data_IF_129299133762
#
_entry.id   IF_129299133762
#
_cell.length_a   1.000
_cell.length_b   1.000
_cell.length_c   1.000
_cell.angle_alpha   90.00
_cell.angle_beta   90.00
_cell.angle_gamma   90.00
#
_symmetry.space_group_name_H-M   'P 1'
#
loop_
_entity.id
_entity.type
_entity.pdbx_description
1 polymer ?
#
# COMPACT_ATOMS: atom_id res chain seq x y z
N UNK A 1 -0.16 31.33 -5.55
CA UNK A 1 0.78 31.25 -4.35
C UNK A 1 1.58 29.33 -4.73
N UNK A 2 2.61 29.31 -5.07
CA UNK A 2 3.12 28.05 -5.30
C UNK A 2 2.38 26.84 -4.31
N UNK A 3 2.66 25.62 -4.72
CA UNK A 3 1.78 25.21 -3.35
C UNK A 3 2.70 24.42 -2.68
N UNK A 4 2.94 24.14 -1.60
CA UNK A 4 3.59 23.41 -0.37
C UNK A 4 3.59 22.39 -0.53
N UNK A 5 4.65 21.76 -0.29
CA UNK A 5 5.00 20.00 -0.22
C UNK A 5 4.49 19.72 0.93
N UNK A 6 4.11 18.49 0.88
CA UNK A 6 3.53 18.12 2.09
C UNK A 6 4.07 17.76 3.07
N UNK A 7 5.69 17.52 3.53
CA UNK A 7 6.49 17.57 4.45
C UNK A 7 6.61 19.10 5.00
N UNK A 8 6.12 20.05 4.66
CA UNK A 8 6.03 21.54 5.01
C UNK A 8 4.80 21.94 5.19
N UNK A 9 4.08 21.09 5.18
CA UNK A 9 2.48 21.41 5.08
C UNK A 9 1.88 21.53 6.58
N UNK A 10 1.17 22.74 6.75
CA UNK A 10 0.65 22.73 8.41
C UNK A 10 -1.17 22.56 8.36
N UNK A 11 -1.28 21.76 8.84
CA UNK A 11 -2.53 21.48 9.22
C UNK A 11 -3.26 22.41 10.67
N UNK A 12 -4.46 23.07 10.18
CA UNK A 12 -5.03 23.58 11.63
C UNK A 12 -6.06 23.33 11.90
N UNK A 13 -6.44 22.59 12.88
CA UNK A 13 -7.73 21.68 13.28
C UNK A 13 -8.13 22.48 15.01
N UNK A 14 -9.68 22.52 14.65
CA UNK A 14 -10.24 22.69 16.07
C UNK A 14 -9.89 21.18 16.61
N UNK A 15 -9.15 21.40 18.34
CA UNK A 15 -9.04 20.13 19.42
C UNK A 15 -10.80 20.50 20.03
N UNK A 16 -10.95 18.79 19.60
CA UNK A 16 -12.41 18.55 20.36
C UNK A 16 -12.96 18.65 21.37
N UNK A 17 -11.47 18.21 22.39
CA UNK A 17 -11.65 18.12 23.80
C UNK A 17 -11.16 19.99 24.45
N UNK A 18 -10.94 20.64 23.58
CA UNK A 18 -10.40 21.85 24.58
C UNK A 18 -10.96 23.40 23.78
N UNK A 19 -11.67 22.77 22.33
CA UNK A 19 -12.15 23.91 21.73
C UNK A 19 -11.14 25.28 20.60
N UNK A 20 -10.02 24.80 21.15
CA UNK A 20 -9.19 25.47 21.08
C UNK A 20 -8.59 25.17 19.34
N UNK A 21 -7.61 26.28 18.44
CA UNK A 21 -7.11 25.93 17.27
C UNK A 21 -5.96 25.32 17.64
N UNK A 22 -5.77 23.96 17.35
CA UNK A 22 -3.96 23.27 17.28
C UNK A 22 -3.57 23.61 15.64
N UNK A 23 -2.16 24.04 15.60
CA UNK A 23 -1.67 23.53 14.11
C UNK A 23 -0.72 22.82 14.24
N UNK A 24 -0.39 21.55 13.61
CA UNK A 24 0.26 20.13 13.33
C UNK A 24 0.46 20.49 11.94
N UNK A 25 1.71 19.25 12.05
CA UNK A 25 2.07 19.11 10.55
C UNK A 25 1.68 18.11 10.02
N UNK A 26 1.34 18.57 8.60
CA UNK A 26 0.02 17.20 7.82
C UNK A 26 0.53 16.10 8.10
N UNK A 27 1.60 15.75 7.79
CA UNK A 27 2.08 14.19 8.34
C UNK A 27 2.67 13.72 9.77
N UNK A 28 1.04 13.70 10.29
CA UNK A 28 0.92 13.13 11.47
C UNK A 28 0.82 11.97 12.55
N UNK A 29 0.88 10.90 13.16
CA UNK A 29 0.08 10.19 13.34
C UNK A 29 -1.10 10.01 14.13
N UNK A 30 -1.68 11.12 14.49
CA UNK A 30 -3.22 11.19 14.97
C UNK A 30 -3.85 11.99 13.40
N UNK A 31 -3.52 11.91 12.45
CA UNK A 31 -3.92 12.07 10.78
C UNK A 31 -4.11 10.48 10.42
N UNK A 32 -3.58 9.33 10.82
CA UNK A 32 -4.18 8.41 9.90
C UNK A 32 -5.51 8.11 10.64
N UNK A 33 -5.86 7.07 9.51
CA UNK A 33 -7.34 6.13 10.21
C UNK A 33 -7.17 5.11 11.04
N UNK A 34 -8.29 4.73 11.40
CA UNK A 34 -8.25 3.97 12.64
C UNK A 34 -8.94 2.38 11.76
N UNK A 35 -7.97 2.03 11.03
CA UNK A 35 -8.37 0.88 10.22
C UNK A 35 -7.17 0.02 10.02
N UNK A 36 -7.30 -1.28 10.86
CA UNK A 36 -6.76 -2.38 10.62
C UNK A 36 -6.29 -3.67 9.37
N UNK A 37 -5.45 -3.52 9.10
CA UNK A 37 -4.77 -4.36 7.92
C UNK A 37 -4.40 -5.18 8.33
N UNK A 38 -5.53 -6.53 8.03
CA UNK A 38 -5.31 -8.22 7.93
C UNK A 38 -4.28 -8.81 7.22
N UNK A 39 -3.14 -9.88 7.68
CA UNK A 39 -2.16 -9.95 7.16
C UNK A 39 -2.75 -11.19 5.80
N UNK A 40 -2.17 -10.91 4.61
CA UNK A 40 -2.04 -11.81 3.65
C UNK A 40 -2.10 -13.18 3.45
N UNK A 41 -2.89 -14.03 3.41
CA UNK A 41 -2.72 -16.08 3.43
C UNK A 41 -2.90 -16.26 1.68
N UNK A 42 -1.97 -17.07 1.37
CA UNK A 42 -1.94 -17.66 0.13
C UNK A 42 -3.27 -18.64 -0.12
N UNK A 43 -3.68 -18.96 -1.11
CA UNK A 43 -4.91 -19.79 -1.36
C UNK A 43 -4.63 -21.24 -0.89
N UNK A 44 -5.39 -22.05 -0.87
CA UNK A 44 -5.25 -23.56 -0.54
C UNK A 44 -4.54 -24.14 -1.98
N UNK A 45 -3.52 -24.89 -1.93
CA UNK A 45 -3.29 -26.19 -2.69
C UNK A 45 -4.43 -26.50 -3.22
N UNK A 46 -5.26 -27.12 -3.03
CA UNK A 46 -6.33 -27.70 -2.71
C UNK A 46 -7.39 -27.49 -3.05
N UNK A 47 -8.40 -27.57 -3.70
CA UNK A 47 -9.43 -26.97 -3.73
C UNK A 47 -11.06 -27.24 -2.63
N UNK A 48 -10.17 -27.37 -1.48
CA UNK A 48 -11.21 -27.73 -0.77
C UNK A 48 -12.12 -26.35 -0.03
N UNK A 49 -13.20 -26.81 -0.38
CA UNK A 49 -14.22 -25.61 -0.61
C UNK A 49 -14.19 -25.09 0.99
N UNK A 50 -14.33 -25.35 2.02
CA UNK A 50 -14.44 -24.38 2.86
C UNK A 50 -12.80 -23.33 3.14
N UNK A 51 -11.91 -24.14 3.22
CA UNK A 51 -10.82 -23.17 2.82
C UNK A 51 -10.39 -22.17 2.06
N UNK A 52 -11.11 -22.53 0.72
CA UNK A 52 -11.19 -21.68 -0.63
C UNK A 52 -12.29 -20.38 0.02
N UNK A 53 -12.89 -20.86 1.15
CA UNK A 53 -14.13 -19.70 1.76
C UNK A 53 -12.96 -18.64 2.50
N UNK A 54 -12.30 -19.35 3.49
CA UNK A 54 -11.23 -18.84 4.08
C UNK A 54 -10.52 -17.51 3.57
N UNK A 55 -10.25 -18.40 2.38
CA UNK A 55 -8.91 -17.82 1.88
C UNK A 55 -10.20 -16.29 1.07
N UNK A 56 -11.07 -16.65 0.81
CA UNK A 56 -11.78 -15.33 -0.07
C UNK A 56 -12.44 -14.35 0.99
N UNK A 57 -12.46 -15.08 2.01
CA UNK A 57 -13.32 -13.68 3.11
C UNK A 57 -12.05 -12.75 3.00
N UNK A 58 -10.69 -13.71 4.08
CA UNK A 58 -9.17 -12.88 4.24
C UNK A 58 -9.00 -12.18 3.38
N UNK A 59 -9.04 -12.65 1.95
CA UNK A 59 -8.80 -11.98 0.69
C UNK A 59 -9.38 -10.61 0.28
N UNK A 60 -10.88 -10.81 1.06
CA UNK A 60 -11.63 -9.87 0.68
C UNK A 60 -11.19 -8.51 1.45
N UNK A 61 -11.13 -8.83 2.90
CA UNK A 61 -11.09 -7.68 3.22
C UNK A 61 -9.42 -7.08 3.12
N UNK A 62 -8.50 -8.05 2.85
CA UNK A 62 -7.46 -6.71 1.94
C UNK A 62 -7.30 -6.35 0.81
N UNK A 63 -8.49 -6.62 -0.22
CA UNK A 63 -8.63 -6.17 -1.27
C UNK A 63 -9.16 -4.97 -0.81
N UNK A 64 -10.19 -4.58 -0.15
CA UNK A 64 -11.33 -3.75 0.49
C UNK A 64 -10.28 -2.65 1.16
N UNK A 65 -9.15 -2.96 1.90
CA UNK A 65 -8.81 -1.95 2.84
C UNK A 65 -7.44 -1.34 1.93
N UNK A 66 -7.41 -2.29 0.55
CA UNK A 66 -6.26 -1.46 -0.25
C UNK A 66 -7.47 -0.59 -1.16
N UNK A 67 -8.14 -0.91 -1.31
CA UNK A 67 -9.14 -0.13 -2.88
C UNK A 67 -9.75 0.89 -1.88
N UNK A 68 -10.16 1.25 -0.17
CA UNK A 68 -9.95 2.71 0.12
C UNK A 68 -8.93 3.40 0.73
N UNK A 69 -7.13 2.53 0.68
CA UNK A 69 -6.02 3.08 0.88
C UNK A 69 -6.16 3.77 -0.42
N UNK A 70 -6.40 3.38 -1.71
CA UNK A 70 -5.98 4.04 -3.07
C UNK A 70 -6.87 4.97 -3.15
N UNK A 71 -8.23 4.77 -2.39
CA UNK A 71 -8.92 5.99 -2.57
C UNK A 71 -8.51 7.50 -2.20
N UNK A 72 -7.47 7.33 -0.74
CA UNK A 72 -7.27 8.09 -0.22
C UNK A 72 -6.53 9.39 -0.92
N UNK A 73 -7.20 10.66 -0.04
CA UNK A 73 -6.44 11.85 -0.66
C UNK A 73 -4.78 11.72 -0.54
N UNK A 74 -3.84 12.80 -1.32
CA UNK A 74 -2.37 12.25 -1.00
C UNK A 74 -1.84 12.67 0.25
N UNK A 75 -2.32 13.31 1.07
CA UNK A 75 -1.88 13.82 2.49
C UNK A 75 -2.64 12.25 3.55
N UNK A 76 -3.57 11.84 3.44
CA UNK A 76 -4.77 11.06 4.06
C UNK A 76 -3.48 9.35 3.83
N UNK A 77 -3.38 8.92 2.33
CA UNK A 77 -2.45 8.11 1.85
C UNK A 77 -1.25 7.95 2.76
N UNK A 78 -0.06 9.32 2.43
CA UNK A 78 0.50 9.46 3.31
C UNK A 78 0.72 9.53 4.60
N UNK A 79 0.14 9.34 5.49
CA UNK A 79 -0.35 9.35 6.86
C UNK A 79 -0.59 7.93 7.19
N UNK A 80 -1.65 7.15 6.49
CA UNK A 80 -1.29 5.52 6.51
C UNK A 80 -0.66 5.33 6.38
N UNK A 81 0.00 5.06 5.56
CA UNK A 81 1.56 4.79 4.60
C UNK A 81 2.81 4.20 5.88
N UNK A 82 2.39 5.72 6.03
CA UNK A 82 3.89 6.53 7.55
C UNK A 82 3.75 5.43 8.81
N UNK A 83 1.99 5.78 9.31
CA UNK A 83 2.27 5.41 10.77
C UNK A 83 1.50 4.46 10.76
N UNK A 84 0.77 3.28 10.03
CA UNK A 84 -0.03 2.58 9.95
C UNK A 84 1.20 1.06 9.92
N UNK A 85 1.63 0.48 10.70
CA UNK A 85 2.25 -0.57 10.85
C UNK A 85 1.76 -2.07 9.88
N UNK A 86 -0.05 -1.70 10.45
CA UNK A 86 -0.82 -2.74 9.71
C UNK A 86 -0.89 -3.02 8.32
N UNK A 87 -0.45 -2.17 7.65
CA UNK A 87 -0.55 -1.76 6.56
C UNK A 87 0.99 -2.05 5.62
N UNK A 88 1.86 -1.78 6.10
CA UNK A 88 3.39 -2.79 5.96
C UNK A 88 3.47 -4.11 5.68
N UNK A 89 2.33 -4.66 7.40
CA UNK A 89 2.65 -6.36 7.49
C UNK A 89 1.77 -6.70 6.37
N UNK A 90 0.84 -5.95 6.45
CA UNK A 90 0.10 -6.79 5.36
C UNK A 90 0.76 -6.51 3.74
N UNK A 91 1.19 -5.97 3.16
CA UNK A 91 1.91 -5.73 1.71
C UNK A 91 3.19 -6.77 2.09
N UNK A 92 3.67 -6.77 2.92
CA UNK A 92 4.85 -7.82 3.58
C UNK A 92 4.42 -8.89 3.12
N UNK A 93 3.62 -9.38 3.80
CA UNK A 93 2.74 -10.91 3.96
C UNK A 93 2.71 -11.04 2.86
N UNK A 94 1.97 -10.52 1.56
CA UNK A 94 1.35 -10.52 0.77
C UNK A 94 2.34 -10.80 -0.56
N UNK A 95 3.50 -9.68 -0.36
CA UNK A 95 4.70 -9.72 -1.64
C UNK A 95 5.48 -11.23 -1.12
N UNK A 96 5.65 -11.73 0.34
CA UNK A 96 5.98 -12.90 0.29
C UNK A 96 5.60 -13.86 0.24
N UNK A 97 4.09 -14.61 0.32
CA UNK A 97 3.68 -15.75 0.20
C UNK A 97 2.38 -15.52 -0.64
N UNK A 98 2.29 -14.85 -1.37
CA UNK A 98 1.62 -14.66 -2.78
C UNK A 98 2.41 -15.77 -4.21
N UNK A 99 1.54 -16.94 -4.47
CA UNK A 99 2.05 -17.97 -5.45
C UNK A 99 2.80 -16.95 -6.76
N UNK A 100 3.77 -17.54 -7.06
CA UNK A 100 4.41 -17.22 -8.45
C UNK A 100 4.08 -17.74 -9.19
N UNK A 101 4.69 -17.50 -10.82
CA UNK A 101 3.60 -18.32 -12.03
C UNK A 101 3.89 -19.08 -12.55
N UNK A 102 5.45 -19.53 -11.61
CA UNK A 102 6.71 -20.74 -11.88
C UNK A 102 6.21 -21.51 -10.94
N UNK A 103 5.63 -21.32 -9.61
CA UNK A 103 5.10 -22.49 -8.82
C UNK A 103 3.98 -23.77 -9.07
N UNK A 104 4.36 -24.45 -8.93
CA UNK A 104 3.55 -26.12 -8.91
C UNK A 104 2.19 -25.52 -8.45
N UNK A 105 1.16 -25.49 -8.90
CA UNK A 105 -0.29 -25.39 -8.78
C UNK A 105 -1.98 -26.07 -9.51
N UNK A 106 -2.61 -27.10 -8.96
CA UNK A 106 -3.56 -26.56 -9.33
C UNK A 106 -4.50 -25.64 -9.87
N UNK A 107 -5.26 -26.29 -10.66
CA UNK A 107 -6.28 -25.05 -11.37
C UNK A 107 -7.07 -24.30 -10.40
N UNK A 108 -6.94 -23.01 -10.05
CA UNK A 108 -7.70 -22.93 -9.06
C UNK A 108 -9.28 -22.16 -9.39
N UNK A 109 -10.11 -22.44 -8.41
CA UNK A 109 -11.50 -22.46 -8.88
C UNK A 109 -11.50 -20.42 -9.57
N UNK A 110 -12.76 -20.44 -10.65
CA UNK A 110 -12.77 -18.78 -10.95
C UNK A 110 -12.82 -18.06 -10.32
N UNK A 111 -13.58 -17.79 -9.16
CA UNK A 111 -13.53 -16.98 -8.47
C UNK A 111 -12.06 -16.37 -7.00
N UNK A 112 -11.37 -17.33 -6.97
CA UNK A 112 -9.82 -17.51 -6.57
C UNK A 112 -8.97 -16.42 -7.54
N UNK A 113 -9.09 -17.24 -8.64
CA UNK A 113 -8.78 -16.16 -9.58
C UNK A 113 -8.45 -14.89 -9.86
N UNK A 114 -9.94 -14.55 -10.19
CA UNK A 114 -10.68 -13.11 -9.87
C UNK A 114 -10.04 -12.32 -9.04
N UNK A 115 -10.05 -12.84 -7.38
CA UNK A 115 -9.83 -12.29 -6.31
C UNK A 115 -8.37 -12.35 -6.14
N UNK A 116 -7.56 -13.00 -6.86
CA UNK A 116 -6.20 -12.66 -6.74
C UNK A 116 -5.37 -11.58 -8.27
N UNK A 117 -6.70 -11.44 -8.92
CA UNK A 117 -6.08 -10.83 -9.91
C UNK A 117 -6.24 -9.23 -9.40
N UNK A 118 -7.49 -9.40 -8.74
CA UNK A 118 -7.96 -7.55 -7.72
C UNK A 118 -6.95 -7.58 -7.32
N UNK A 119 -6.13 -8.24 -6.28
CA UNK A 119 -4.75 -8.23 -5.19
C UNK A 119 -3.63 -7.75 -6.09
N UNK A 120 -3.24 -8.31 -6.56
CA UNK A 120 -2.41 -8.05 -7.62
C UNK A 120 -2.15 -6.63 -7.63
N UNK A 121 -3.69 -6.44 -8.88
CA UNK A 121 -3.53 -5.00 -8.96
C UNK A 121 -3.12 -3.73 -8.55
N UNK A 122 -4.14 -4.10 -6.78
CA UNK A 122 -4.26 -3.12 -6.07
C UNK A 122 -2.79 -2.81 -5.08
N UNK A 123 -1.96 -4.30 -5.16
CA UNK A 123 -0.69 -3.80 -4.40
C UNK A 123 0.42 -3.32 -5.13
N UNK A 124 0.34 -3.55 -6.60
CA UNK A 124 1.15 -2.69 -7.58
C UNK A 124 0.74 -1.17 -7.80
N UNK A 125 -0.68 -0.82 -7.64
CA UNK A 125 -0.97 0.74 -7.45
C UNK A 125 -0.45 0.97 -6.31
N UNK A 126 -0.75 0.52 -5.06
CA UNK A 126 0.10 0.73 -3.94
C UNK A 126 1.22 1.34 -3.30
N UNK A 127 2.17 0.50 -4.22
CA UNK A 127 3.62 0.42 -4.32
C UNK A 127 3.61 1.27 -5.19
N UNK A 128 3.31 1.49 -6.51
CA UNK A 128 3.80 2.56 -7.47
C UNK A 128 3.28 3.86 -7.05
N UNK A 129 2.41 4.10 -6.12
CA UNK A 129 1.82 5.21 -5.39
C UNK A 129 2.77 5.27 -4.59
N UNK A 130 3.27 4.30 -3.46
CA UNK A 130 4.31 4.88 -3.13
C UNK A 130 5.81 5.33 -3.29
N UNK A 131 5.88 4.93 -4.62
CA UNK A 131 7.14 5.03 -5.67
C UNK A 131 7.21 6.50 -5.98
N UNK A 132 6.02 7.44 -5.74
CA UNK A 132 5.96 8.66 -6.68
C UNK A 132 5.76 9.75 -5.57
N UNK A 133 7.02 10.12 -5.50
CA UNK A 133 7.05 11.81 -4.60
C UNK A 133 6.20 12.86 -5.21
N UNK A 134 5.60 12.66 -6.30
CA UNK A 134 4.85 13.87 -7.08
C UNK A 134 4.04 13.14 -7.95
N UNK A 135 2.86 12.89 -6.53
CA UNK A 135 1.51 12.90 -7.74
C UNK A 135 0.98 13.67 -8.76
N UNK A 136 0.61 15.01 -8.29
CA UNK A 136 0.20 16.23 -9.24
C UNK A 136 1.02 17.50 -9.13
N UNK A 137 0.55 18.44 -9.76
CA UNK A 137 1.28 20.03 -9.51
C UNK A 137 1.24 20.40 -7.40
N UNK A 138 -0.07 19.90 -7.28
CA UNK A 138 -0.39 20.37 -5.99
C UNK A 138 -0.10 19.56 -4.85
N UNK A 139 -0.02 18.19 -5.25
CA UNK A 139 0.28 16.85 -4.38
C UNK A 139 1.73 16.54 -4.68
N UNK A 140 2.28 16.65 -3.80
CA UNK A 140 3.94 16.58 -3.82
C UNK A 140 4.79 16.36 -2.41
N UNK A 141 5.98 15.58 -2.34
CA UNK A 141 6.61 15.62 -1.10
C UNK A 141 8.13 16.38 -2.01
N UNK A 142 9.05 16.83 -1.32
CA UNK A 142 10.38 17.16 -1.27
C UNK A 142 10.94 16.06 -1.71
N UNK A 143 12.16 15.81 -2.95
CA UNK A 143 12.46 14.78 -2.89
C UNK A 143 13.81 13.89 -1.73
N UNK A 144 14.39 14.71 -0.81
CA UNK A 144 14.88 14.78 0.56
C UNK A 144 13.83 14.45 1.22
N UNK A 145 12.80 14.62 1.55
CA UNK A 145 11.94 14.17 2.81
C UNK A 145 11.10 12.89 1.81
N UNK A 146 11.39 12.30 0.98
CA UNK A 146 10.56 11.69 0.36
C UNK A 146 11.61 10.25 0.38
N UNK A 147 12.91 10.78 0.26
CA UNK A 147 13.61 9.51 0.55
C UNK A 147 13.79 8.95 1.86
N UNK A 148 14.21 9.98 2.70
CA UNK A 148 14.09 9.69 4.29
C UNK A 148 12.47 9.06 4.50
N UNK A 149 11.51 9.19 4.29
CA UNK A 149 10.31 8.23 4.70
C UNK A 149 10.76 6.98 3.88
N UNK A 150 11.19 7.23 2.70
CA UNK A 150 11.12 5.58 2.03
C UNK A 150 12.14 4.79 3.17
N UNK A 151 13.15 5.07 3.61
CA UNK A 151 13.89 4.76 3.96
C UNK A 151 13.92 4.50 5.69
N UNK A 152 13.53 5.36 6.69
CA UNK A 152 13.03 4.87 7.79
C UNK A 152 12.01 4.46 8.01
N UNK A 153 10.89 4.21 7.38
CA UNK A 153 9.67 3.37 7.85
C UNK A 153 10.06 2.04 7.14
N UNK A 154 10.94 1.77 6.36
CA UNK A 154 10.64 0.28 5.95
C UNK A 154 10.19 0.30 4.70
N UNK A 155 9.70 1.27 3.95
CA UNK A 155 8.60 1.23 3.07
C UNK A 155 8.89 0.44 1.76
N UNK A 156 9.74 0.53 1.46
CA UNK A 156 11.23 -0.16 0.29
C UNK A 156 12.27 -0.98 0.66
N UNK A 157 12.37 -2.06 0.86
CA UNK A 157 13.60 -2.74 1.35
C UNK A 157 14.24 -4.14 0.24
N UNK A 158 15.13 -4.44 0.24
CA UNK A 158 15.98 -5.16 -0.27
C UNK A 158 14.75 -6.04 -1.02
N UNK A 159 14.42 -7.00 -0.12
CA UNK A 159 13.39 -8.56 -0.18
C UNK A 159 12.22 -7.58 -1.10
N UNK A 160 11.51 -6.79 -0.63
CA UNK A 160 10.74 -6.20 -1.37
C UNK A 160 10.50 -5.92 -2.72
N UNK A 161 11.71 -5.40 -3.07
CA UNK A 161 12.16 -4.91 -4.38
C UNK A 161 12.32 -5.83 -5.51
N UNK A 162 13.29 -6.89 -4.76
CA UNK A 162 13.15 -8.36 -5.30
C UNK A 162 11.76 -8.88 -5.27
N UNK A 163 10.78 -8.84 -4.47
CA UNK A 163 9.73 -9.55 -4.51
C UNK A 163 8.82 -8.43 -5.74
N UNK A 164 8.87 -7.33 -6.05
CA UNK A 164 8.29 -6.53 -6.67
C UNK A 164 8.49 -6.75 -8.28
N UNK A 165 10.14 -6.48 -8.42
CA UNK A 165 10.61 -7.61 -9.59
C UNK A 165 10.01 -9.13 -10.48
N UNK A 166 10.25 -10.12 -9.70
CA UNK A 166 9.79 -11.16 -9.68
C UNK A 166 7.40 -11.26 -10.24
N UNK A 167 6.82 -10.38 -9.40
CA UNK A 167 5.81 -10.40 -9.59
C UNK A 167 5.50 -9.29 -10.56
N UNK A 168 5.88 -8.55 -10.64
CA UNK A 168 5.08 -7.44 -11.51
C UNK A 168 5.92 -7.06 -13.07
N UNK A 169 7.47 -7.72 -13.12
CA UNK A 169 8.30 -7.26 -14.37
C UNK A 169 8.07 -7.58 -15.51
N UNK A 170 7.18 -8.97 -15.90
CA UNK A 170 6.57 -9.50 -17.12
C UNK A 170 6.40 -8.66 -17.74
N UNK A 171 5.15 -7.78 -16.86
CA UNK A 171 4.32 -7.44 -17.74
C UNK A 171 4.37 -5.69 -17.59
N UNK A 172 5.04 -5.11 -16.66
CA UNK A 172 4.89 -3.81 -15.94
C UNK A 172 6.35 -3.05 -16.01
N UNK A 173 7.30 -3.98 -16.58
CA UNK A 173 8.65 -3.73 -16.68
C UNK A 173 9.01 -1.88 -16.97
N UNK A 174 8.50 -1.34 -17.61
CA UNK A 174 8.69 0.43 -17.91
C UNK A 174 8.25 1.32 -16.57
N UNK A 175 6.91 0.83 -15.66
CA UNK A 175 6.76 1.40 -14.64
C UNK A 175 7.34 0.87 -13.78
N UNK A 176 7.94 -0.44 -13.46
CA UNK A 176 8.87 -0.99 -12.39
C UNK A 176 10.12 -0.18 -12.32
N UNK A 177 10.50 -0.09 -13.41
CA UNK A 177 12.06 0.90 -13.54
C UNK A 177 12.13 2.14 -13.31
N UNK A 178 10.99 2.85 -13.56
CA UNK A 178 10.74 4.36 -12.97
C UNK A 178 10.32 4.18 -11.35
N UNK A 179 9.71 3.03 -10.70
CA UNK A 179 9.60 2.66 -9.38
C UNK A 179 10.90 2.70 -8.77
N UNK A 180 11.82 1.65 -9.08
CA UNK A 180 13.14 1.25 -8.58
C UNK A 180 14.55 2.17 -8.74
N UNK A 181 14.25 2.51 -10.26
CA UNK A 181 15.59 3.97 -10.66
C UNK A 181 15.47 5.06 -10.48
N UNK A 182 13.92 5.59 -9.79
CA UNK A 182 13.77 7.14 -9.50
C UNK A 182 14.72 7.92 -8.56
#
# INVERSE_FOLDING_TARGET
MPALPLDQLQITRKDLKTGKLRTSPALHPEQKADRYFVLYKPPPKDNIPALVEEYLERATFVATDLDWLLALPHDKFWCQVIFDETLQKCLDSYLRYVPRKFDEWVAPAPDVVDMQRRLHRSVFLTFLRMSTHKESKDHFISPSAFGEILYNNFLFDIPKILDLCVLFGKGNSPLLQKMIGG
#
